data_IF_471115699663
#
_entry.id   IF_471115699663
#
_cell.length_a   1.000
_cell.length_b   1.000
_cell.length_c   1.000
_cell.angle_alpha   90.00
_cell.angle_beta   90.00
_cell.angle_gamma   90.00
#
_symmetry.space_group_name_H-M   'P 1'
#
loop_
_entity.id
_entity.type
_entity.pdbx_description
1 polymer ?
#
# COMPACT_ATOMS: atom_id res chain seq x y z
N UNK A 1 26.09 9.53 1.67
CA UNK A 1 26.38 8.15 1.43
C UNK A 1 25.15 7.44 1.53
N UNK A 2 24.94 6.96 0.18
CA UNK A 2 23.46 6.44 0.16
C UNK A 2 23.57 4.83 0.46
N UNK A 3 23.10 4.27 1.21
CA UNK A 3 23.71 2.77 1.43
C UNK A 3 22.58 2.05 0.94
N UNK A 4 23.11 1.90 -0.30
CA UNK A 4 21.74 0.56 -0.78
C UNK A 4 21.99 -0.37 -0.22
N UNK A 5 21.07 -0.78 0.55
CA UNK A 5 21.19 -2.51 1.03
C UNK A 5 20.90 -3.00 0.01
N UNK A 6 21.82 -3.80 -0.26
CA UNK A 6 21.64 -4.71 -1.43
C UNK A 6 20.81 -5.88 -0.92
N UNK A 7 19.62 -6.10 -1.70
CA UNK A 7 18.90 -7.23 -1.13
C UNK A 7 19.35 -8.46 -1.58
N UNK A 8 19.80 -9.16 -1.02
CA UNK A 8 20.20 -10.96 -1.58
C UNK A 8 18.72 -11.83 -1.51
N UNK A 9 18.34 -11.11 -3.10
CA UNK A 9 17.13 -11.93 -3.33
C UNK A 9 17.52 -13.53 -3.39
N UNK A 10 17.27 -14.42 -2.33
CA UNK A 10 17.41 -15.90 -2.49
C UNK A 10 16.53 -16.22 -3.23
N UNK A 11 16.40 -17.24 -4.00
CA UNK A 11 15.91 -18.04 -5.41
C UNK A 11 13.95 -17.94 -5.01
N UNK A 12 13.71 -17.58 -3.39
CA UNK A 12 12.47 -18.36 -2.83
C UNK A 12 11.75 -16.44 -2.71
N UNK A 13 12.18 -15.49 -2.80
CA UNK A 13 11.64 -13.91 -2.40
C UNK A 13 10.33 -14.16 -3.16
N UNK A 14 9.30 -13.84 -2.33
CA UNK A 14 7.83 -13.78 -2.02
C UNK A 14 7.53 -12.85 -2.83
N UNK A 15 8.16 -11.51 -2.92
CA UNK A 15 7.93 -10.30 -2.99
C UNK A 15 7.56 -10.19 -4.74
N UNK A 16 8.37 -10.70 -5.33
CA UNK A 16 7.67 -9.73 -7.15
C UNK A 16 6.19 -10.80 -6.90
N UNK A 17 6.33 -11.93 -6.21
CA UNK A 17 4.56 -12.60 -6.79
C UNK A 17 3.49 -12.36 -6.44
N UNK A 18 4.24 -11.30 -4.84
CA UNK A 18 3.33 -10.73 -4.36
C UNK A 18 2.77 -9.05 -4.99
N UNK A 19 3.79 -8.78 -5.59
CA UNK A 19 3.61 -7.17 -6.59
C UNK A 19 2.34 -8.08 -7.95
N UNK A 20 2.97 -9.34 -8.59
CA UNK A 20 2.18 -9.98 -9.47
C UNK A 20 0.77 -10.02 -9.12
N UNK A 21 0.70 -10.55 -8.06
CA UNK A 21 -1.43 -10.56 -7.47
C UNK A 21 -1.73 -9.17 -7.57
N UNK A 22 -0.98 -8.49 -6.76
CA UNK A 22 -1.28 -7.02 -6.58
C UNK A 22 -1.71 -5.86 -7.68
N UNK A 23 -1.24 -6.50 -8.98
CA UNK A 23 -1.47 -6.21 -10.21
C UNK A 23 -2.52 -6.68 -10.75
N UNK A 24 -2.50 -7.90 -10.91
CA UNK A 24 -3.86 -8.40 -11.83
C UNK A 24 -4.97 -8.17 -10.34
N UNK A 25 -4.86 -8.17 -9.54
CA UNK A 25 -6.10 -7.13 -8.27
C UNK A 25 -6.61 -5.77 -9.10
N UNK A 26 -5.66 -4.86 -9.21
CA UNK A 26 -5.51 -3.64 -9.39
C UNK A 26 -6.09 -3.63 -11.14
N UNK A 27 -5.62 -4.58 -11.86
CA UNK A 27 -6.27 -4.73 -13.41
C UNK A 27 -7.77 -5.11 -13.69
N UNK A 28 -8.14 -6.21 -13.21
CA UNK A 28 -9.35 -6.76 -12.25
C UNK A 28 -10.49 -5.26 -12.30
N UNK A 29 -9.63 -4.92 -10.88
CA UNK A 29 -10.66 -3.80 -10.63
C UNK A 29 -11.26 -2.61 -11.22
N UNK A 30 -9.84 -1.98 -12.54
CA UNK A 30 -10.19 -1.17 -13.49
C UNK A 30 -10.51 -1.59 -14.39
N UNK A 31 -10.75 -2.60 -14.68
CA UNK A 31 -11.97 -2.88 -16.02
C UNK A 31 -13.28 -3.41 -15.35
N UNK A 32 -13.68 -3.24 -13.69
CA UNK A 32 -15.02 -3.50 -13.63
C UNK A 32 -15.14 -2.03 -13.14
N UNK A 33 -14.50 -1.08 -12.77
CA UNK A 33 -14.83 0.53 -12.08
C UNK A 33 -15.83 1.15 -13.10
N UNK A 34 -16.99 1.92 -12.38
CA UNK A 34 -17.62 3.32 -12.51
C UNK A 34 -17.37 3.99 -12.65
N UNK A 35 -17.20 5.23 -13.20
CA UNK A 35 -17.27 6.63 -12.56
C UNK A 35 -18.43 6.94 -11.38
N UNK A 36 -17.63 6.94 -10.35
CA UNK A 36 -18.23 7.66 -9.04
C UNK A 36 -18.25 6.17 -8.12
N UNK A 37 -17.75 5.01 -8.46
CA UNK A 37 -17.82 3.41 -7.35
C UNK A 37 -17.05 3.90 -6.11
N UNK A 38 -17.06 3.86 -5.30
CA UNK A 38 -16.54 3.22 -4.25
C UNK A 38 -15.50 2.06 -3.75
N UNK A 39 -14.15 2.43 -3.98
CA UNK A 39 -13.60 0.92 -3.91
C UNK A 39 -13.15 0.96 -2.28
N UNK A 40 -13.39 -0.27 -2.13
CA UNK A 40 -12.86 -0.57 -0.64
C UNK A 40 -12.29 -1.77 -0.24
N UNK A 41 -11.06 -1.59 -0.30
CA UNK A 41 -9.82 -3.08 0.22
C UNK A 41 -9.90 -2.98 1.22
N UNK A 42 -9.69 -4.69 1.60
CA UNK A 42 -9.86 -4.94 2.52
C UNK A 42 -8.32 -5.97 2.63
N UNK A 43 -7.72 -5.83 3.94
CA UNK A 43 -6.63 -6.35 4.86
C UNK A 43 -5.22 -5.94 3.79
N UNK A 44 -4.01 -6.26 4.56
CA UNK A 44 -2.85 -6.50 3.97
C UNK A 44 -2.67 -7.11 2.82
N UNK A 45 -3.10 -7.91 2.18
CA UNK A 45 -2.89 -8.95 0.97
C UNK A 45 -3.38 -7.72 -0.35
N UNK A 46 -4.40 -6.58 -0.15
CA UNK A 46 -4.15 -5.87 -0.83
C UNK A 46 -3.73 -4.34 -0.62
N UNK A 47 -2.84 -4.29 0.00
CA UNK A 47 -2.14 -3.19 0.60
C UNK A 47 -0.91 -2.49 -0.68
N UNK A 48 -1.18 -3.51 -1.95
CA UNK A 48 -0.27 -2.96 -2.97
C UNK A 48 -0.98 -2.70 -4.29
N UNK A 49 -2.29 -2.70 -4.13
CA UNK A 49 -3.48 -2.45 -5.00
C UNK A 49 -3.37 -0.60 -5.76
N UNK A 50 -3.69 -0.34 -4.65
CA UNK A 50 -3.68 1.40 -4.57
C UNK A 50 -2.31 2.17 -5.45
N UNK A 51 -1.00 1.34 -5.18
CA UNK A 51 -0.15 1.75 -5.56
C UNK A 51 0.12 1.35 -7.60
N UNK A 52 -0.80 0.16 -8.27
CA UNK A 52 -1.05 -0.09 -9.53
C UNK A 52 -2.30 0.91 -10.18
N UNK A 53 -3.40 0.90 -8.80
CA UNK A 53 -4.50 1.84 -9.45
C UNK A 53 -4.20 3.09 -9.61
N UNK A 54 -3.34 4.34 -8.84
CA UNK A 54 -2.74 5.16 -9.49
C UNK A 54 -1.85 4.98 -10.38
N UNK A 55 -1.18 4.72 -10.85
CA UNK A 55 -1.01 4.09 -12.36
C UNK A 55 -1.69 4.12 -13.34
N UNK A 56 -2.71 3.31 -13.43
CA UNK A 56 -3.52 2.96 -14.40
C UNK A 56 -4.96 4.60 -14.47
N UNK A 57 -4.85 5.23 -13.52
CA UNK A 57 -5.46 6.10 -13.04
C UNK A 57 -5.00 7.69 -12.47
N UNK A 58 -4.22 7.97 -13.12
CA UNK A 58 -3.39 9.42 -12.96
C UNK A 58 -4.23 9.95 -11.98
N UNK A 59 -3.38 10.76 -11.11
CA UNK A 59 -4.87 11.87 -10.15
C UNK A 59 -4.81 12.87 -11.08
N UNK A 60 -6.46 13.47 -10.95
CA UNK A 60 -6.92 14.52 -11.77
C UNK A 60 -7.41 14.06 -12.57
N UNK A 61 -7.23 12.79 -13.86
CA UNK A 61 -7.97 12.60 -14.52
C UNK A 61 -9.27 12.13 -14.26
N UNK A 62 -9.82 11.16 -13.03
CA UNK A 62 -10.36 10.20 -12.67
C UNK A 62 -10.69 10.56 -11.06
N UNK A 63 -11.59 10.51 -10.12
CA UNK A 63 -11.80 10.78 -9.06
C UNK A 63 -12.09 9.47 -8.35
N UNK A 64 -11.34 8.88 -8.09
CA UNK A 64 -11.53 7.48 -7.40
C UNK A 64 -11.88 7.69 -5.62
N UNK A 65 -12.63 7.26 -5.21
CA UNK A 65 -12.75 6.96 -3.67
C UNK A 65 -12.04 6.12 -3.78
N UNK A 66 -11.20 5.35 -2.72
CA UNK A 66 -10.62 4.11 -2.44
C UNK A 66 -9.87 4.40 -0.68
N UNK A 67 -10.84 3.21 -0.04
CA UNK A 67 -10.76 2.96 1.17
C UNK A 67 -9.99 2.05 1.48
N UNK A 68 -9.14 1.84 2.46
CA UNK A 68 -8.57 0.79 3.05
C UNK A 68 -8.52 0.17 4.19
N UNK A 69 -9.23 -1.04 4.49
CA UNK A 69 -9.37 -1.18 6.03
C UNK A 69 -8.24 -2.57 6.40
N UNK A 70 -7.55 -2.61 7.57
CA UNK A 70 -6.54 -3.29 8.27
C UNK A 70 -7.45 -4.15 9.35
N UNK A 71 -7.99 -5.63 9.07
CA UNK A 71 -8.06 -6.32 10.05
C UNK A 71 -7.11 -6.85 11.17
N UNK A 72 -6.15 -7.44 10.67
CA UNK A 72 -5.10 -7.05 11.31
C UNK A 72 -4.26 -5.48 12.25
N UNK A 73 -3.76 -5.90 13.61
CA UNK A 73 -3.02 -4.94 13.95
C UNK A 73 -2.04 -3.87 13.02
N UNK A 74 -1.95 -2.89 13.50
CA UNK A 74 -0.74 -2.46 12.60
C UNK A 74 0.85 -2.42 13.30
N UNK A 75 1.35 -2.50 12.89
CA UNK A 75 2.77 -3.13 13.11
C UNK A 75 3.64 -1.93 13.54
N UNK A 76 4.23 -1.78 14.58
CA UNK A 76 5.11 -1.21 15.52
C UNK A 76 5.85 -0.43 14.60
N UNK A 77 6.36 0.71 14.61
CA UNK A 77 7.98 1.04 13.77
C UNK A 77 9.06 0.30 13.39
N UNK A 78 9.14 -0.27 14.64
CA UNK A 78 10.48 -1.12 14.84
C UNK A 78 10.12 -3.05 13.87
N UNK A 79 9.16 -2.96 14.09
CA UNK A 79 8.66 -4.07 13.00
C UNK A 79 8.54 -3.66 11.78
N UNK A 80 7.72 -2.90 11.33
CA UNK A 80 7.51 -2.59 10.23
C UNK A 80 8.98 -2.27 9.32
N UNK A 81 9.60 -1.58 9.86
CA UNK A 81 11.27 -0.97 9.17
C UNK A 81 11.99 -2.73 9.33
N UNK A 82 11.91 -3.62 10.01
CA UNK A 82 12.37 -4.96 9.31
C UNK A 82 11.98 -5.49 8.12
N UNK A 83 10.69 -5.08 7.45
CA UNK A 83 10.32 -5.18 6.04
C UNK A 83 11.28 -4.58 5.74
N UNK A 84 11.60 -4.96 4.33
CA UNK A 84 13.18 -4.74 3.06
C UNK A 84 12.21 -3.32 2.06
N UNK A 85 10.80 -4.03 2.34
CA UNK A 85 9.74 -3.23 1.20
C UNK A 85 8.84 -2.38 1.70
N UNK A 86 9.20 -1.71 2.97
CA UNK A 86 7.94 -1.15 3.71
C UNK A 86 8.03 0.31 3.42
N UNK A 87 9.00 1.30 3.03
CA UNK A 87 8.89 2.12 2.16
C UNK A 87 7.20 2.00 1.28
N UNK A 88 7.48 0.99 0.08
CA UNK A 88 6.61 0.86 -0.63
C UNK A 88 5.13 0.58 -0.37
N UNK A 89 5.23 -0.29 0.89
CA UNK A 89 3.89 -0.35 1.56
C UNK A 89 3.28 0.89 1.96
N UNK A 90 4.15 1.57 2.73
CA UNK A 90 3.59 2.43 3.07
C UNK A 90 3.40 4.08 2.03
N UNK A 91 4.38 3.95 0.92
CA UNK A 91 3.41 4.79 -0.55
C UNK A 91 2.45 4.54 -1.13
N UNK A 92 2.14 3.54 -0.98
CA UNK A 92 0.80 2.38 -1.50
C UNK A 92 -0.30 3.00 -0.93
N UNK A 93 -0.24 2.85 0.85
CA UNK A 93 -1.47 3.17 1.31
C UNK A 93 -1.50 5.04 1.45
N UNK A 94 -0.70 5.56 1.21
CA UNK A 94 -0.92 6.82 1.29
C UNK A 94 -1.42 7.70 -0.26
N UNK A 95 -1.72 6.66 -1.47
CA UNK A 95 -2.69 6.72 -2.63
C UNK A 95 -4.01 6.53 -2.06
N UNK A 96 -4.29 6.12 -1.19
CA UNK A 96 -5.98 6.08 -0.29
C UNK A 96 -6.71 6.95 0.14
N UNK A 97 -7.76 7.19 -0.21
CA UNK A 97 -8.37 8.52 0.73
C UNK A 97 -8.90 8.42 2.39
N UNK A 98 -8.72 6.97 2.42
CA UNK A 98 -9.41 6.43 4.18
C UNK A 98 -8.51 5.27 4.39
N UNK A 99 -8.22 5.27 5.36
CA UNK A 99 -7.21 3.80 5.76
C UNK A 99 -8.18 3.78 7.65
N UNK A 100 -9.10 2.60 7.55
CA UNK A 100 -9.72 1.73 9.11
C UNK A 100 -8.80 1.32 9.06
N UNK A 101 -9.08 1.10 10.71
CA UNK A 101 -8.70 0.24 11.72
C UNK A 101 -9.45 -0.32 12.74
N UNK A 102 -9.79 -1.68 13.19
CA UNK A 102 -10.46 -1.81 14.55
C UNK A 102 -10.52 -1.04 15.62
N UNK A 103 -9.32 -0.54 16.17
CA UNK A 103 -9.53 0.48 17.06
C UNK A 103 -8.08 1.85 17.13
N UNK A 104 -8.48 2.50 17.52
CA UNK A 104 -8.07 3.92 17.67
C UNK A 104 -6.40 3.83 17.76
N UNK A 105 -5.50 2.88 18.50
CA UNK A 105 -4.27 2.66 18.83
C UNK A 105 -3.54 2.23 17.87
N UNK A 106 -4.41 1.54 17.19
CA UNK A 106 -3.46 1.44 15.51
C UNK A 106 -3.18 2.35 14.79
N UNK A 107 -4.03 3.77 14.80
CA UNK A 107 -3.95 4.72 13.58
C UNK A 107 -2.75 5.81 14.32
N UNK A 108 -2.66 5.54 15.94
CA UNK A 108 -1.63 6.81 16.38
C UNK A 108 0.21 5.85 16.06
N UNK A 109 0.05 4.64 15.77
CA UNK A 109 1.21 3.77 15.36
C UNK A 109 1.24 4.37 13.60
N UNK A 110 0.34 4.33 13.36
CA UNK A 110 0.14 4.26 11.62
C UNK A 110 0.38 5.80 11.37
N UNK A 111 0.17 6.78 11.88
CA UNK A 111 0.08 8.54 11.75
C UNK A 111 1.54 8.65 12.36
N UNK A 112 2.34 7.85 12.59
CA UNK A 112 3.93 8.43 12.74
C UNK A 112 4.49 8.79 12.02
N UNK A 113 5.16 10.32 11.88
CA UNK A 113 5.69 10.86 10.57
C UNK A 113 6.67 10.01 9.80
N UNK A 114 6.35 9.49 8.47
CA UNK A 114 6.78 9.19 7.78
C UNK A 114 7.84 9.90 7.54
N UNK A 115 8.97 10.15 7.99
CA UNK A 115 9.76 11.73 7.06
C UNK A 115 10.16 11.78 5.89
N UNK A 116 8.99 12.59 5.23
CA UNK A 116 9.43 12.70 3.72
C UNK A 116 10.64 12.45 3.20
N UNK A 117 11.48 11.93 2.47
CA UNK A 117 12.66 11.92 2.02
C UNK A 117 12.50 13.42 1.49
N UNK A 118 13.73 14.39 1.94
CA UNK A 118 13.98 15.55 1.12
C UNK A 118 14.76 15.33 0.14
N UNK A 119 14.21 15.34 -1.27
CA UNK A 119 14.49 15.33 -2.60
C UNK A 119 14.30 17.06 -3.29
#
# INVERSE_FOLDING_TARGET
MRTQQVVHTSATDPWPAFLAMSKDFATAIAKAYAAGDILWLQDYDLVMVPHFLNRTFPRGTTVFAVGLFLHLPFPSQSVLSTLPFHLDILRSMLVVNHIGFHVYEYVEVACIPVERPSF
#
